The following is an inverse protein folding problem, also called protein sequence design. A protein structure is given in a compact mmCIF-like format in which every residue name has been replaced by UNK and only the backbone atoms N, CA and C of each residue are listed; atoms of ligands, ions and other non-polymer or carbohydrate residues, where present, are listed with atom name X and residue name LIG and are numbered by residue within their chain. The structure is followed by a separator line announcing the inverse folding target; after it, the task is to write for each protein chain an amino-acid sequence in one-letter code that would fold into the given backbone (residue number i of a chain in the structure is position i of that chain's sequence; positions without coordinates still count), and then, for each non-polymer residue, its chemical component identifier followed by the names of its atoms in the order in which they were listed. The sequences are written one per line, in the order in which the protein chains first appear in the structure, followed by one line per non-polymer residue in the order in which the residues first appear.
data_IF_648979638265
#
_entry.id   IF_648979638265
#
_cell.length_a   1.000
_cell.length_b   1.000
_cell.length_c   1.000
_cell.angle_alpha   90.00
_cell.angle_beta   90.00
_cell.angle_gamma   90.00
#
_symmetry.space_group_name_H-M   'P 1'
#
loop_
_entity.id
_entity.type
_entity.pdbx_description
1 polymer ?
#
# COMPACT_ATOMS: atom_id res chain seq x y z
N UNK A 1 24.22 -4.66 -5.33
CA UNK A 1 24.44 -4.03 -4.04
C UNK A 1 24.50 -4.61 -2.62
N UNK A 2 25.52 -4.52 -2.03
CA UNK A 2 25.04 -5.38 -0.42
C UNK A 2 25.21 -4.33 0.45
N UNK A 3 23.81 -4.74 0.99
CA UNK A 3 23.68 -3.26 2.00
C UNK A 3 24.17 -3.55 3.34
N UNK A 4 23.98 -4.85 4.36
CA UNK A 4 24.78 -5.01 5.09
C UNK A 4 25.50 -6.52 5.42
N UNK A 5 26.38 -6.61 6.14
CA UNK A 5 27.07 -7.83 6.46
C UNK A 5 27.21 -8.19 8.11
N UNK A 6 26.77 -9.25 8.39
CA UNK A 6 27.31 -9.57 9.91
C UNK A 6 27.60 -11.27 10.11
N UNK A 7 28.43 -11.49 11.48
CA UNK A 7 29.11 -12.91 11.09
C UNK A 7 27.64 -13.26 12.04
N UNK A 8 27.67 -14.95 11.90
CA UNK A 8 26.07 -15.35 12.30
C UNK A 8 26.91 -16.77 12.71
N UNK A 9 26.77 -17.67 13.51
CA UNK A 9 26.58 -18.96 14.13
C UNK A 9 26.46 -20.37 12.76
N UNK A 10 27.56 -20.73 12.68
CA UNK A 10 27.53 -22.03 11.84
C UNK A 10 26.32 -22.80 11.30
N UNK A 11 25.66 -23.04 11.81
CA UNK A 11 24.31 -23.46 12.09
C UNK A 11 23.66 -22.75 11.71
N UNK A 12 23.43 -21.43 11.44
CA UNK A 12 22.46 -20.36 10.89
C UNK A 12 21.66 -20.72 9.10
N UNK A 13 20.66 -20.50 9.13
CA UNK A 13 19.99 -20.88 7.59
C UNK A 13 18.68 -19.78 7.60
N UNK A 14 19.58 -19.10 6.37
CA UNK A 14 18.30 -17.55 6.05
C UNK A 14 16.98 -18.24 5.86
N UNK A 15 16.61 -19.39 5.19
CA UNK A 15 15.25 -19.66 4.95
C UNK A 15 14.38 -20.88 6.38
N UNK A 16 15.19 -21.12 7.35
CA UNK A 16 14.38 -21.40 8.40
C UNK A 16 14.72 -20.82 10.02
N UNK A 17 15.57 -20.14 10.07
CA UNK A 17 15.87 -19.62 11.46
C UNK A 17 15.08 -18.12 11.18
N UNK A 18 14.38 -18.32 9.99
CA UNK A 18 13.21 -16.55 9.99
C UNK A 18 11.90 -17.00 10.85
N UNK A 19 11.74 -15.82 11.93
CA UNK A 19 10.91 -15.91 12.50
C UNK A 19 9.49 -15.43 11.76
N UNK A 20 9.83 -14.20 10.86
CA UNK A 20 8.91 -13.39 10.24
C UNK A 20 9.69 -12.58 9.19
N UNK A 21 8.57 -12.83 7.99
CA UNK A 21 8.67 -11.96 6.77
C UNK A 21 7.48 -10.71 6.29
N UNK A 22 8.45 -9.57 6.53
CA UNK A 22 7.13 -8.43 5.92
C UNK A 22 7.67 -7.84 4.55
N UNK A 23 5.83 -8.39 3.69
CA UNK A 23 6.06 -7.57 2.63
C UNK A 23 4.91 -6.42 2.29
N UNK A 24 6.04 -5.53 1.15
CA UNK A 24 4.92 -4.98 1.24
C UNK A 24 4.68 -4.52 -0.13
N UNK A 25 3.28 -3.68 -0.36
CA UNK A 25 2.63 -3.63 -1.78
C UNK A 25 2.30 -1.96 -1.95
N UNK A 26 2.73 -1.66 -3.30
CA UNK A 26 2.52 0.05 -3.23
C UNK A 26 1.49 -0.27 -4.80
N UNK A 27 0.34 0.62 -3.68
CA UNK A 27 -0.69 0.89 -5.40
C UNK A 27 -0.31 2.36 -5.08
N UNK A 28 -0.76 2.97 -6.71
CA UNK A 28 -1.28 4.41 -6.98
C UNK A 28 -2.64 4.49 -7.66
N UNK A 29 -3.33 5.53 -6.79
CA UNK A 29 -4.65 5.63 -7.78
C UNK A 29 -4.68 6.98 -7.91
N UNK A 30 -5.47 7.29 -9.19
CA UNK A 30 -5.99 7.82 -9.71
C UNK A 30 -5.69 8.09 -11.79
N UNK A 31 -7.01 9.55 -12.17
CA UNK A 31 -6.85 8.93 -13.46
C UNK A 31 -5.95 9.42 -14.23
N UNK A 32 -4.83 10.49 -13.66
CA UNK A 32 -3.43 10.37 -14.67
C UNK A 32 -2.71 9.22 -14.81
N UNK A 33 -1.88 9.66 -16.22
CA UNK A 33 -0.71 8.30 -16.53
C UNK A 33 -0.03 7.78 -15.69
N UNK A 34 0.62 7.18 -15.19
CA UNK A 34 1.41 6.60 -14.37
C UNK A 34 2.83 6.97 -15.05
N UNK A 35 3.55 8.08 -14.14
CA UNK A 35 4.62 8.14 -13.76
C UNK A 35 5.86 6.86 -14.98
N UNK A 36 6.63 7.37 -15.55
CA UNK A 36 7.88 6.79 -16.10
C UNK A 36 8.71 5.85 -15.28
N UNK A 37 8.89 6.91 -14.12
CA UNK A 37 9.89 6.35 -13.54
C UNK A 37 9.06 5.28 -12.30
N UNK A 38 7.95 5.49 -12.17
CA UNK A 38 7.21 4.46 -11.26
C UNK A 38 7.07 3.27 -11.82
N UNK A 39 6.21 3.48 -13.21
CA UNK A 39 5.83 2.50 -14.27
C UNK A 39 5.91 0.09 -13.97
N UNK A 40 7.38 0.29 -13.14
CA UNK A 40 7.67 -0.90 -13.08
C UNK A 40 7.97 -1.16 -11.63
N UNK A 41 7.37 -0.40 -10.89
CA UNK A 41 7.55 -0.08 -8.97
C UNK A 41 6.38 0.14 -8.68
N UNK A 42 5.43 -0.03 -9.21
CA UNK A 42 3.87 0.23 -8.41
C UNK A 42 2.85 -0.33 -8.98
N UNK A 43 1.63 -0.57 -8.73
CA UNK A 43 0.48 -0.94 -9.62
C UNK A 43 -0.43 -0.03 -9.92
N UNK A 44 -0.13 0.85 -10.89
CA UNK A 44 -1.29 1.75 -11.04
C UNK A 44 -2.77 1.74 -11.24
N UNK A 45 -3.73 1.91 -10.87
CA UNK A 45 -5.17 1.76 -10.54
C UNK A 45 -6.09 3.50 -11.22
N UNK A 46 -6.81 3.19 -12.17
CA UNK A 46 -7.05 4.49 -12.66
C UNK A 46 -8.45 4.90 -11.57
N UNK A 47 -9.07 3.91 -11.24
CA UNK A 47 -9.82 4.13 -10.07
C UNK A 47 -9.96 4.66 -8.73
N UNK A 48 -10.45 5.38 -7.91
CA UNK A 48 -10.27 5.40 -6.81
C UNK A 48 -10.35 4.25 -5.70
N UNK A 49 -9.85 4.72 -4.61
CA UNK A 49 -9.87 3.51 -3.69
C UNK A 49 -10.57 3.90 -2.22
N UNK A 50 -11.41 3.28 -1.76
CA UNK A 50 -12.20 3.27 -0.60
C UNK A 50 -11.41 2.21 0.85
N UNK A 51 -10.46 3.08 1.04
CA UNK A 51 -9.63 3.10 2.04
C UNK A 51 -10.01 2.00 3.23
N UNK A 52 -11.37 2.72 3.77
CA UNK A 52 -12.17 2.34 4.92
C UNK A 52 -12.74 1.00 4.75
N UNK A 53 -12.93 0.67 3.66
CA UNK A 53 -13.25 -0.66 2.95
C UNK A 53 -12.43 -1.77 2.83
N UNK A 54 -11.05 -1.36 2.54
CA UNK A 54 -10.08 -1.91 2.39
C UNK A 54 -9.73 -2.32 3.81
N UNK A 55 -9.33 -1.33 4.73
CA UNK A 55 -9.11 -1.44 5.74
C UNK A 55 -9.88 -2.82 6.45
N UNK A 56 -11.34 -2.52 6.41
CA UNK A 56 -12.10 -3.72 7.04
C UNK A 56 -12.28 -5.04 6.08
N UNK A 57 -11.78 -4.95 5.23
CA UNK A 57 -11.07 -6.47 4.57
C UNK A 57 -10.14 -7.03 4.74
N UNK A 58 -9.08 -6.30 5.46
CA UNK A 58 -7.72 -6.59 5.75
C UNK A 58 -8.23 -7.08 7.78
N UNK A 59 -8.63 -6.96 8.37
CA UNK A 59 -9.19 -7.07 9.52
C UNK A 59 -10.08 -8.70 9.37
N UNK A 60 -10.27 -8.68 8.69
CA UNK A 60 -11.09 -10.29 8.15
C UNK A 60 -10.04 -11.23 7.90
N UNK A 61 -9.22 -10.97 7.05
CA UNK A 61 -8.22 -12.07 6.60
C UNK A 61 -6.88 -11.79 7.53
N UNK A 62 -6.69 -11.21 8.67
CA UNK A 62 -5.98 -11.24 10.01
C UNK A 62 -5.95 -12.11 10.73
N UNK A 63 -4.94 -13.35 11.13
CA UNK A 63 -5.15 -14.32 11.95
C UNK A 63 -4.64 -15.74 11.10
N UNK A 64 -5.55 -17.01 11.66
CA UNK A 64 -5.17 -17.97 11.71
C UNK A 64 -6.40 -18.83 10.86
N UNK A 65 -6.03 -19.03 8.99
CA UNK A 65 -6.93 -19.34 8.20
C UNK A 65 -6.51 -20.61 7.42
N UNK A 66 -7.58 -20.93 6.51
CA UNK A 66 -7.06 -22.07 5.73
C UNK A 66 -7.14 -20.61 4.24
N UNK A 67 -5.92 -20.36 4.21
CA UNK A 67 -5.57 -19.59 2.74
C UNK A 67 -5.81 -20.15 0.83
N UNK A 68 -6.63 -21.51 0.92
CA UNK A 68 -6.55 -21.93 -0.35
C UNK A 68 -7.01 -21.34 -1.08
N UNK A 69 -8.29 -20.33 -1.23
CA UNK A 69 -8.42 -18.68 -1.86
C UNK A 69 -7.52 -18.55 -2.29
N UNK A 70 -6.42 -18.31 -1.53
CA UNK A 70 -5.10 -17.32 -2.06
C UNK A 70 -4.61 -17.79 -1.87
N UNK A 71 -3.93 -19.33 -3.15
CA UNK A 71 -3.23 -20.53 -3.25
C UNK A 71 -2.92 -20.21 -4.82
N UNK A 72 -2.38 -20.27 -5.71
CA UNK A 72 -1.87 -19.78 -6.98
C UNK A 72 -1.72 -21.84 -7.14
N UNK A 73 -1.76 -22.11 -8.41
CA UNK A 73 -1.29 -23.17 -8.62
C UNK A 73 0.35 -23.40 -8.94
N UNK A 74 0.90 -24.85 -8.42
CA UNK A 74 2.02 -24.75 -8.93
C UNK A 74 2.12 -24.86 -7.09
N UNK A 75 1.82 -24.26 -6.34
CA UNK A 75 2.27 -24.06 -4.60
C UNK A 75 2.71 -25.45 -4.14
N UNK A 76 3.95 -25.44 -3.83
CA UNK A 76 4.57 -26.74 -2.83
C UNK A 76 4.49 -27.25 -1.45
N UNK A 77 2.97 -26.23 -1.10
CA UNK A 77 3.07 -25.87 0.58
C UNK A 77 2.00 -27.34 0.40
N UNK A 78 2.72 -28.49 1.92
CA UNK A 78 1.82 -29.48 2.31
C UNK A 78 0.51 -28.85 2.86
N UNK A 79 0.30 -27.61 3.46
CA UNK A 79 -0.78 -27.36 3.78
C UNK A 79 -1.23 -25.37 3.79
N UNK A 80 -2.59 -25.66 3.36
CA UNK A 80 -2.75 -23.84 2.98
C UNK A 80 -3.08 -23.19 4.04
N UNK A 81 -3.00 -23.54 5.50
CA UNK A 81 -3.53 -22.88 6.43
C UNK A 81 -2.23 -22.13 7.31
N UNK A 82 -2.48 -21.37 7.38
CA UNK A 82 -1.06 -19.86 7.55
C UNK A 82 -2.02 -19.12 8.89
N UNK A 83 -0.88 -18.60 9.53
CA UNK A 83 -1.75 -17.23 10.25
C UNK A 83 -0.91 -16.05 9.83
N UNK A 84 -1.30 -14.74 9.60
CA UNK A 84 -1.16 -13.92 8.79
C UNK A 84 -1.21 -12.73 10.48
N UNK A 85 0.06 -12.27 10.56
CA UNK A 85 0.09 -11.58 11.91
C UNK A 85 -0.27 -9.85 11.66
N UNK A 86 -0.52 -9.56 10.42
CA UNK A 86 -0.77 -8.23 10.14
C UNK A 86 -0.82 -8.45 8.60
N UNK A 87 -2.35 -7.80 8.28
CA UNK A 87 -2.20 -7.05 6.89
C UNK A 87 -2.91 -5.58 7.30
N UNK A 88 -2.67 -4.53 6.79
CA UNK A 88 -3.08 -3.47 6.96
C UNK A 88 -3.04 -2.66 5.37
N UNK A 89 -3.27 -1.59 5.49
CA UNK A 89 -3.43 -0.95 4.00
C UNK A 89 -3.69 0.77 4.79
N UNK A 90 -2.30 1.23 3.83
CA UNK A 90 -2.23 2.74 4.62
C UNK A 90 -2.09 3.72 3.56
N UNK A 91 -2.69 4.74 3.61
CA UNK A 91 -1.91 5.98 2.57
C UNK A 91 -0.53 6.88 2.88
N UNK A 92 -0.23 6.42 1.51
CA UNK A 92 1.40 7.42 1.68
C UNK A 92 1.27 8.88 0.82
N UNK A 93 2.31 9.21 1.78
CA UNK A 93 2.89 10.21 0.77
C UNK A 93 3.41 9.85 -0.59
N UNK A 94 3.41 10.14 -1.51
CA UNK A 94 3.85 9.32 -3.30
C UNK A 94 5.45 9.94 -3.37
N UNK A 95 6.63 9.59 -2.16
CA UNK A 95 7.61 9.08 -2.53
C UNK A 95 8.14 7.82 -3.22
N UNK A 96 8.98 8.14 -4.21
CA UNK A 96 9.46 7.58 -5.33
C UNK A 96 10.03 5.72 -4.94
N UNK A 97 10.77 6.64 -3.67
CA UNK A 97 11.47 5.04 -2.93
C UNK A 97 10.66 4.52 -1.50
N UNK A 98 10.86 3.68 -1.13
CA UNK A 98 11.01 3.34 0.22
C UNK A 98 11.69 4.23 0.80
N UNK A 99 11.56 4.46 2.07
CA UNK A 99 12.17 5.73 3.27
C UNK A 99 13.04 3.92 3.94
N UNK A 100 14.05 4.33 4.18
CA UNK A 100 15.24 2.73 5.08
C UNK A 100 14.47 3.18 6.61
N UNK A 101 14.98 2.22 6.90
CA UNK A 101 15.20 2.00 8.71
C UNK A 101 14.95 3.34 9.72
N UNK A 102 16.29 4.16 8.98
CA UNK A 102 16.47 5.41 9.79
C UNK A 102 15.29 6.32 9.02
N UNK A 103 15.29 6.74 8.16
CA UNK A 103 14.34 7.62 7.38
C UNK A 103 12.88 6.99 7.79
N UNK A 104 12.53 5.82 8.09
CA UNK A 104 10.71 5.55 8.59
C UNK A 104 11.29 6.14 10.35
N UNK A 105 12.17 6.00 10.61
CA UNK A 105 12.01 6.12 12.62
C UNK A 105 12.57 7.79 12.29
N UNK A 106 12.91 8.56 11.51
CA UNK A 106 12.81 9.89 11.61
C UNK A 106 11.24 10.57 11.23
N UNK A 107 10.84 9.86 10.30
CA UNK A 107 9.41 10.39 10.25
C UNK A 107 8.04 9.98 11.02
N UNK A 108 8.49 8.85 11.68
CA UNK A 108 7.80 8.49 12.91
C UNK A 108 7.81 9.85 14.28
N UNK A 109 9.00 9.87 14.15
CA UNK A 109 9.67 10.88 15.24
C UNK A 109 8.63 12.32 15.34
N UNK A 110 9.36 12.70 13.98
CA UNK A 110 9.01 14.02 13.27
C UNK A 110 7.07 14.52 14.29
N UNK A 111 6.29 13.34 13.82
CA UNK A 111 4.75 13.39 13.92
C UNK A 111 4.07 14.71 13.37
N UNK A 112 4.52 14.68 11.73
CA UNK A 112 4.31 14.62 10.52
C UNK A 112 3.27 13.75 10.01
N UNK A 113 1.97 13.66 10.36
CA UNK A 113 0.38 13.54 10.07
C UNK A 113 0.80 13.99 8.78
N UNK A 114 1.26 13.20 7.55
CA UNK A 114 1.54 13.71 6.10
C UNK A 114 -0.21 13.93 5.36
N UNK A 115 -1.05 13.83 6.53
CA UNK A 115 -2.63 14.07 5.90
C UNK A 115 -2.99 14.96 5.36
N UNK A 116 -2.55 15.37 4.13
CA UNK A 116 -2.99 16.44 3.14
C UNK A 116 -4.21 16.43 2.99
N UNK A 117 -5.06 17.03 3.74
CA UNK A 117 -6.78 17.77 3.88
C UNK A 117 -6.60 18.66 3.06
N UNK A 118 -7.57 17.91 2.60
CA UNK A 118 -7.89 19.06 0.93
C UNK A 118 -9.24 19.36 1.60
N UNK A 119 -8.79 20.90 2.22
CA UNK A 119 -9.52 21.98 2.17
C UNK A 119 -10.20 22.17 0.66
N UNK A 120 -11.69 22.18 0.44
CA UNK A 120 -12.45 22.99 -0.56
C UNK A 120 -12.35 24.59 0.15
N UNK A 121 -11.77 25.29 -0.81
CA UNK A 121 -11.19 26.91 -0.22
C UNK A 121 -13.06 27.44 -0.76
N UNK A 122 -13.71 27.62 0.23
CA UNK A 122 -15.51 28.40 -0.53
C UNK A 122 -15.39 29.60 0.60
N UNK A 123 -15.09 30.63 -0.42
CA UNK A 123 -14.81 32.38 0.21
C UNK A 123 -16.07 32.71 1.52
N UNK A 124 -16.31 33.52 2.03
CA UNK A 124 -16.07 34.88 2.14
C UNK A 124 -15.94 35.54 3.29
N UNK A 125 -15.56 36.51 3.46
CA UNK A 125 -16.40 37.91 4.22
C UNK A 125 -15.39 38.12 5.68
N UNK A 126 -14.53 39.22 5.59
CA UNK A 126 -13.94 40.15 6.48
C UNK A 126 -13.07 39.91 7.49
N UNK A 127 -12.44 41.46 7.86
CA UNK A 127 -12.20 42.40 7.51
C UNK A 127 -11.04 43.20 8.18
N UNK A 128 -10.58 44.25 7.33
CA UNK A 128 -9.34 45.35 7.46
C UNK A 128 -7.75 44.58 8.07
N UNK A 129 -6.69 44.77 8.06
CA UNK A 129 -6.50 46.09 7.41
C UNK A 129 -4.53 46.40 7.76
N UNK A 130 -3.96 46.95 7.50
CA UNK A 130 -3.31 47.32 5.99
C UNK A 130 -1.93 47.83 5.54
N UNK A 131 -1.51 48.14 4.65
CA UNK A 131 0.17 48.00 4.09
C UNK A 131 0.46 48.33 2.80
N UNK A 132 0.13 48.89 1.99
CA UNK A 132 1.12 49.58 0.59
C UNK A 132 2.28 48.77 0.40
N UNK A 133 2.06 48.27 -1.01
CA UNK A 133 2.83 49.47 -1.73
C UNK A 133 2.01 48.58 -3.44
N UNK A 134 1.53 50.10 -4.49
CA UNK A 134 0.78 50.00 -5.73
C UNK A 134 1.63 49.73 -6.57
N UNK A 135 0.93 48.76 -7.37
CA UNK A 135 1.52 49.18 -9.42
C UNK A 135 0.42 48.68 -9.44
N UNK A 136 -0.32 49.15 -10.40
CA UNK A 136 -1.53 48.88 -11.53
C UNK A 136 -1.12 47.95 -13.23
N UNK A 137 -1.86 47.04 -13.54
CA UNK A 137 -2.34 46.57 -14.64
C UNK A 137 -3.45 46.01 -14.54
N UNK A 138 -4.58 46.43 -15.27
CA UNK A 138 -5.73 46.20 -16.14
C UNK A 138 -5.26 45.20 -17.07
N UNK A 139 -6.11 43.65 -16.98
CA UNK A 139 -6.21 42.99 -17.68
C UNK A 139 -7.49 42.01 -17.80
N UNK A 140 -8.18 42.72 -18.38
CA UNK A 140 -9.18 41.08 -18.62
C UNK A 140 -8.95 40.26 -19.28
N UNK A 141 -9.55 39.20 -18.72
CA UNK A 141 -9.23 37.92 -19.38
C UNK A 141 -9.92 37.27 -19.00
N UNK A 142 -10.98 36.40 -19.96
CA UNK A 142 -11.64 35.18 -20.11
C UNK A 142 -11.25 33.99 -19.43
N UNK A 143 -12.12 33.02 -18.56
CA UNK A 143 -11.52 31.48 -18.84
C UNK A 143 -10.25 30.94 -18.68
N UNK A 144 -9.47 31.20 -17.64
CA UNK A 144 -8.17 30.69 -17.74
C UNK A 144 -8.21 29.01 -17.06
N UNK A 145 -8.33 27.68 -18.64
CA UNK A 145 -7.83 26.52 -18.06
C UNK A 145 -6.79 26.76 -16.88
N UNK A 146 -7.01 26.34 -15.98
CA UNK A 146 -6.26 25.98 -14.56
C UNK A 146 -4.61 25.15 -15.67
N UNK A 147 -3.48 25.91 -15.66
CA UNK A 147 -2.55 25.31 -16.41
C UNK A 147 -1.31 25.32 -15.26
N UNK A 148 -1.33 23.64 -15.14
CA UNK A 148 -0.69 22.98 -13.63
C UNK A 148 -1.63 22.27 -12.31
N UNK A 149 -3.06 22.22 -12.68
CA UNK A 149 -3.45 21.71 -12.11
C UNK A 149 -3.46 19.85 -12.23
N UNK A 150 -2.35 19.34 -11.71
CA UNK A 150 -1.99 18.03 -11.54
C UNK A 150 -2.50 17.35 -10.39
N UNK A 151 -3.72 16.40 -10.99
CA UNK A 151 -4.55 16.00 -9.19
C UNK A 151 -3.26 14.81 -8.90
N UNK A 152 -2.34 15.00 -8.42
CA UNK A 152 -1.14 13.60 -7.87
C UNK A 152 -2.39 12.50 -7.47
N UNK A 153 -1.83 11.35 -7.84
CA UNK A 153 -2.08 10.20 -7.56
C UNK A 153 -2.04 9.66 -6.02
N UNK A 154 -2.91 9.91 -5.09
CA UNK A 154 -2.76 8.76 -3.98
C UNK A 154 -2.31 7.92 -4.04
N UNK A 155 -0.94 7.10 -3.29
CA UNK A 155 -0.21 6.55 -3.07
C UNK A 155 -0.81 5.81 -1.86
N UNK A 156 -0.49 4.55 -2.00
CA UNK A 156 -1.09 3.45 -0.68
C UNK A 156 -0.24 2.33 -0.57
N UNK A 157 0.46 1.81 0.23
CA UNK A 157 0.96 0.77 0.73
C UNK A 157 0.53 -0.32 1.64
N UNK A 158 0.05 -1.91 1.29
CA UNK A 158 -0.77 -2.59 1.55
C UNK A 158 0.50 -3.05 2.34
N UNK A 159 0.56 -3.75 3.80
CA UNK A 159 1.74 -4.38 4.38
C UNK A 159 1.13 -5.84 4.59
N UNK A 160 1.43 -7.04 4.64
CA UNK A 160 1.78 -8.36 4.65
C UNK A 160 2.53 -8.55 5.71
N UNK A 161 2.27 -9.38 7.31
CA UNK A 161 3.37 -9.61 7.78
C UNK A 161 3.19 -11.07 8.54
N UNK A 162 3.52 -12.17 7.68
CA UNK A 162 3.62 -13.67 8.29
C UNK A 162 4.66 -14.01 8.47
N UNK A 163 5.10 -15.05 9.40
CA UNK A 163 6.12 -16.06 9.75
C UNK A 163 6.42 -16.89 8.15
N UNK A 164 5.19 -17.20 7.44
CA UNK A 164 5.03 -17.81 5.80
C UNK A 164 4.24 -17.26 5.01
N UNK A 165 4.51 -17.31 4.08
CA UNK A 165 2.64 -17.13 3.05
C UNK A 165 3.19 -18.29 1.73
N UNK A 166 1.79 -18.37 1.23
CA UNK A 166 1.46 -19.28 0.21
C UNK A 166 2.35 -19.04 -1.04
N UNK A 167 2.26 -19.43 -2.14
CA UNK A 167 2.73 -19.27 -3.49
C UNK A 167 1.49 -18.09 -3.90
N UNK A 168 1.85 -16.62 -4.10
CA UNK A 168 0.87 -15.75 -4.51
C UNK A 168 -0.06 -15.44 -3.61
N UNK A 169 0.27 -15.83 -2.60
CA UNK A 169 -1.02 -15.61 -2.02
C UNK A 169 -1.36 -13.75 -1.49
N UNK A 170 0.35 -13.35 -1.09
CA UNK A 170 0.03 -11.83 -1.35
C UNK A 170 -0.30 -10.78 -2.57
N UNK A 171 -0.53 -11.30 -3.23
CA UNK A 171 -0.79 -10.73 -4.62
C UNK A 171 -2.23 -11.32 -5.24
N UNK A 172 -2.68 -11.86 -4.03
CA UNK A 172 -3.89 -12.43 -4.30
C UNK A 172 -4.64 -11.68 -3.23
N UNK A 173 -4.52 -11.59 -2.09
CA UNK A 173 -4.75 -10.73 -1.24
C UNK A 173 -4.81 -9.07 -1.92
N UNK A 174 -3.94 -8.81 -2.19
CA UNK A 174 -3.86 -7.49 -2.74
C UNK A 174 -5.03 -7.36 -3.89
N UNK A 175 -4.82 -8.00 -4.77
CA UNK A 175 -6.31 -8.13 -5.60
C UNK A 175 -7.32 -8.08 -5.54
N UNK A 176 -8.12 -8.72 -3.96
CA UNK A 176 -9.17 -8.71 -3.34
C UNK A 176 -9.51 -7.39 -3.03
N UNK A 177 -8.10 -7.08 -2.17
CA UNK A 177 -8.21 -5.59 -1.16
C UNK A 177 -8.44 -4.77 -2.85
N UNK A 178 -7.93 -4.36 -3.77
CA UNK A 178 -7.98 -3.54 -4.73
C UNK A 178 -9.58 -3.83 -5.40
N UNK A 179 -10.15 -4.63 -5.49
CA UNK A 179 -11.57 -5.24 -6.29
C UNK A 179 -12.66 -4.71 -4.80
N UNK A 180 -12.26 -4.67 -3.35
CA UNK A 180 -13.06 -3.99 -2.28
C UNK A 180 -13.30 -2.38 -2.67
N UNK A 181 -11.70 -2.24 -2.38
CA UNK A 181 -11.28 -0.65 -2.41
C UNK A 181 -12.44 0.26 -3.94
N UNK A 182 -11.98 -0.62 -4.80
CA UNK A 182 -13.03 -0.12 -5.82
C UNK A 182 -14.61 -0.49 -5.96
N UNK A 183 -14.79 -1.02 -5.15
CA UNK A 183 -16.76 -1.50 -4.74
C UNK A 183 -16.94 -2.57 -5.45
N UNK A 184 -15.60 -3.43 -6.54
CA UNK A 184 -16.47 -4.36 -6.73
C UNK A 184 -17.11 -6.12 -6.62
N UNK A 185 -16.19 -5.92 -4.52
CA UNK A 185 -17.00 -6.87 -3.68
C UNK A 185 -16.98 -5.80 -2.27
N UNK A 186 -18.08 -6.55 -1.95
CA UNK A 186 -18.17 -6.07 -0.42
C UNK A 186 -17.24 -6.82 0.41
N UNK A 187 -17.33 -6.38 1.95
CA UNK A 187 -16.71 -6.87 2.88
C UNK A 187 -17.51 -8.59 3.12
N UNK A 188 -18.39 -8.34 3.21
CA UNK A 188 -19.32 -10.07 3.11
C UNK A 188 -18.46 -10.93 2.15
N UNK A 189 -18.44 -10.27 0.50
CA UNK A 189 -17.74 -11.62 -0.02
C UNK A 189 -16.19 -11.86 0.32
N UNK A 190 -15.29 -11.04 1.28
CA UNK A 190 -13.82 -10.98 1.56
C UNK A 190 -14.08 -12.78 2.47
N UNK A 191 -15.04 -12.57 3.25
CA UNK A 191 -15.25 -13.97 4.36
C UNK A 191 -16.00 -15.22 3.11
N UNK A 192 -16.91 -14.89 2.21
CA UNK A 192 -17.23 -16.12 1.36
C UNK A 192 -15.96 -16.64 0.85
N UNK A 193 -15.49 -15.69 0.31
CA UNK A 193 -14.12 -15.84 -0.85
C UNK A 193 -13.04 -16.36 -0.10
N UNK A 194 -12.98 -16.30 1.42
CA UNK A 194 -12.08 -17.31 2.54
C UNK A 194 -12.49 -18.92 2.48
N UNK A 195 -13.98 -18.74 3.15
CA UNK A 195 -14.42 -19.58 3.00
C UNK A 195 -14.28 -20.54 2.15
N UNK A 196 -14.61 -19.78 0.83
CA UNK A 196 -15.05 -21.17 -0.18
C UNK A 196 -13.81 -21.76 -0.17
N UNK A 197 -12.83 -21.31 0.06
CA UNK A 197 -11.24 -22.72 0.27
C UNK A 197 -10.93 -22.66 -1.43
N UNK A 198 -11.12 -22.06 -2.56
CA UNK A 198 -10.95 -21.97 -4.24
C UNK A 198 -10.31 -20.93 -4.37
N UNK A 199 -9.66 -21.17 -5.56
CA UNK A 199 -8.48 -19.85 -6.27
C UNK A 199 -9.53 -19.02 -7.49
N UNK A 200 -10.42 -19.99 -7.96
CA UNK A 200 -11.51 -19.80 -8.44
C UNK A 200 -12.75 -18.46 -8.11
N UNK A 201 -12.52 -18.19 -6.54
CA UNK A 201 -13.38 -18.00 -5.89
C UNK A 201 -12.40 -15.99 -5.34
N UNK A 202 -11.27 -16.02 -6.01
CA UNK A 202 -10.47 -15.16 -5.16
C UNK A 202 -10.26 -14.39 -6.88
N UNK A 203 -10.48 -12.48 -6.56
CA UNK A 203 -10.41 -11.71 -8.02
C UNK A 203 -8.97 -11.98 -8.58
N UNK A 204 -9.13 -10.98 -9.22
CA UNK A 204 -7.86 -10.79 -10.33
C UNK A 204 -6.24 -10.81 -9.81
N UNK A 205 -5.19 -11.53 -9.48
CA UNK A 205 -4.16 -11.47 -8.83
C UNK A 205 -3.29 -10.14 -9.18
N UNK A 206 -2.83 -9.32 -8.61
CA UNK A 206 -2.07 -8.18 -8.69
C UNK A 206 -1.05 -8.40 -9.01
N UNK A 207 -0.11 -7.38 -10.02
CA UNK A 207 0.97 -7.41 -10.51
C UNK A 207 1.93 -7.92 -9.87
N UNK A 208 3.24 -7.92 -10.05
CA UNK A 208 4.54 -8.37 -9.39
C UNK A 208 4.90 -6.75 -9.64
N UNK A 209 4.94 -6.31 -10.27
CA UNK A 209 5.95 -4.45 -10.09
C UNK A 209 6.05 -3.98 -8.97
N UNK A 210 4.57 -3.89 -7.36
CA UNK A 210 4.40 -3.36 -7.09
C UNK A 210 4.63 -4.18 -5.52
N UNK A 211 5.42 -5.47 -6.13
CA UNK A 211 5.44 -6.17 -4.74
C UNK A 211 6.97 -6.32 -4.06
N UNK A 212 7.09 -5.65 -2.86
CA UNK A 212 8.37 -5.64 -2.21
C UNK A 212 8.51 -6.52 -1.18
N UNK A 213 9.90 -7.22 -1.08
CA UNK A 213 10.11 -8.26 0.47
C UNK A 213 11.12 -6.91 0.95
N UNK A 214 10.08 -6.40 2.50
CA UNK A 214 10.50 -5.29 3.44
C UNK A 214 11.17 -5.60 4.42
N UNK A 215 11.15 -6.86 5.11
CA UNK A 215 12.17 -7.24 6.21
C UNK A 215 11.86 -8.62 6.31
N UNK A 216 12.98 -9.28 6.85
CA UNK A 216 12.82 -10.62 6.91
C UNK A 216 13.72 -10.86 8.81
N UNK A 217 12.83 -10.82 9.61
CA UNK A 217 13.23 -11.21 11.21
C UNK A 217 13.76 -12.30 11.09
N UNK A 218 14.92 -12.16 12.28
CA UNK A 218 15.86 -13.39 12.55
C UNK A 218 15.85 -13.43 14.02
N UNK A 219 16.75 -14.32 14.76
CA UNK A 219 16.90 -14.10 16.32
C UNK A 219 18.17 -14.96 16.17
N UNK A 220 18.98 -13.80 16.65
CA UNK A 220 20.47 -14.27 16.08
C UNK A 220 21.26 -13.83 17.78
N UNK A 221 20.92 -14.45 19.00
CA UNK A 221 21.44 -14.28 19.92
C UNK A 221 21.14 -15.98 20.57
N UNK A 222 21.65 -16.45 19.32
CA UNK A 222 22.25 -17.98 19.63
C UNK A 222 22.31 -18.59 18.51
#
# INVERSE_FOLDING_TARGET
MVTDVCCVAPDFHARYKSLERTYHYRLLAGPESTSVFEKNSVWHISEDLDIQSMKKACSILVGHHDFSSFRAAGCQANSPVRTLDELSVTEVFPFMFFPSSVERSELELSNVSLVYSRKPDMESSGKGSDGSCTSSVKSDFENGKDFGKRSRHRCFVVTARARSFLYHQVRLMVGLLKSVGTGDLTTADVERILDAKTVTAAPSMAPSCGLYLANVKYDLNT
#
